data_IF_685422338982
#
_entry.id   IF_685422338982
#
_cell.length_a   1.000
_cell.length_b   1.000
_cell.length_c   1.000
_cell.angle_alpha   90.00
_cell.angle_beta   90.00
_cell.angle_gamma   90.00
#
_symmetry.space_group_name_H-M   'P 1'
#
loop_
_entity.id
_entity.type
_entity.pdbx_description
1 polymer ?
#
# COMPACT_ATOMS: atom_id res chain seq x y z
N UNK A 1 21.26 -47.79 -70.21
CA UNK A 1 23.02 -47.91 -69.47
C UNK A 1 23.52 -47.14 -68.67
N UNK A 2 23.29 -47.50 -67.31
CA UNK A 2 24.04 -47.20 -66.10
C UNK A 2 25.05 -46.36 -66.69
N UNK A 3 25.78 -45.52 -65.99
CA UNK A 3 26.79 -45.22 -65.21
C UNK A 3 26.76 -43.83 -64.37
N UNK A 4 27.09 -44.68 -62.82
CA UNK A 4 27.08 -43.22 -61.42
C UNK A 4 28.62 -42.69 -61.42
N UNK A 5 28.37 -41.76 -60.71
CA UNK A 5 29.78 -41.08 -60.32
C UNK A 5 29.22 -39.54 -59.94
N UNK A 6 28.41 -39.41 -58.22
CA UNK A 6 29.14 -39.25 -57.18
C UNK A 6 29.94 -37.84 -57.04
N UNK A 7 29.59 -37.36 -55.71
CA UNK A 7 30.26 -36.57 -55.01
C UNK A 7 29.97 -35.14 -55.21
N UNK A 8 29.01 -34.58 -53.95
CA UNK A 8 28.58 -33.74 -53.45
C UNK A 8 29.18 -33.27 -51.97
N UNK A 9 29.70 -32.43 -51.59
CA UNK A 9 30.51 -32.16 -50.39
C UNK A 9 29.27 -31.81 -49.27
N UNK A 10 28.94 -32.15 -48.24
CA UNK A 10 29.28 -32.40 -47.08
C UNK A 10 29.01 -30.60 -46.68
N UNK A 11 28.08 -29.81 -46.61
CA UNK A 11 28.09 -28.43 -46.33
C UNK A 11 26.95 -28.38 -45.03
N UNK A 12 27.79 -28.07 -43.93
CA UNK A 12 27.09 -28.10 -42.29
C UNK A 12 25.69 -26.82 -42.56
N UNK A 13 25.03 -27.68 -41.82
CA UNK A 13 23.54 -26.70 -41.59
C UNK A 13 24.37 -25.99 -40.23
N UNK A 14 24.77 -24.82 -40.35
CA UNK A 14 24.88 -24.14 -39.27
C UNK A 14 24.16 -22.82 -39.13
N UNK A 15 22.51 -23.68 -38.60
CA UNK A 15 21.63 -22.71 -38.13
C UNK A 15 21.96 -21.63 -36.65
N UNK A 16 22.68 -20.35 -37.50
CA UNK A 16 22.80 -20.04 -36.36
C UNK A 16 21.59 -18.95 -35.35
N UNK A 17 20.59 -20.14 -34.65
CA UNK A 17 20.07 -19.43 -33.71
C UNK A 17 20.46 -18.15 -32.66
N UNK A 18 20.56 -17.31 -33.62
CA UNK A 18 20.44 -16.10 -32.36
C UNK A 18 19.34 -15.77 -31.53
N UNK A 19 19.57 -16.69 -30.46
CA UNK A 19 19.00 -16.71 -29.18
C UNK A 19 19.00 -15.34 -28.96
N UNK A 20 18.20 -14.13 -29.18
CA UNK A 20 18.16 -12.84 -28.75
C UNK A 20 17.53 -13.22 -27.04
N UNK A 21 18.98 -12.92 -26.34
CA UNK A 21 18.55 -12.94 -24.91
C UNK A 21 18.04 -11.48 -24.56
N UNK A 22 16.65 -11.18 -24.37
CA UNK A 22 15.74 -10.23 -24.58
C UNK A 22 16.76 -10.10 -22.54
N UNK A 23 17.40 -9.10 -22.50
CA UNK A 23 17.56 -8.75 -21.37
C UNK A 23 16.31 -8.45 -20.31
N UNK A 24 15.70 -8.58 -19.99
CA UNK A 24 14.95 -8.53 -18.80
C UNK A 24 15.34 -6.85 -18.25
N UNK A 25 15.21 -5.73 -18.46
CA UNK A 25 15.35 -4.47 -18.12
C UNK A 25 15.55 -4.75 -16.94
N UNK A 26 16.37 -4.54 -15.77
CA UNK A 26 16.09 -3.90 -14.70
C UNK A 26 14.95 -2.63 -14.73
N UNK A 27 13.95 -2.73 -13.98
CA UNK A 27 13.12 -1.62 -14.07
C UNK A 27 13.47 -1.28 -13.17
N UNK A 28 13.83 0.14 -13.58
CA UNK A 28 13.95 0.90 -12.21
C UNK A 28 12.86 1.31 -11.84
N UNK A 29 12.68 0.83 -10.35
CA UNK A 29 11.64 1.36 -9.80
C UNK A 29 10.75 2.69 -10.15
N UNK A 30 9.81 2.74 -10.78
CA UNK A 30 9.90 4.19 -11.28
C UNK A 30 9.27 4.60 -9.82
N UNK A 31 10.08 6.10 -10.15
CA UNK A 31 9.73 7.13 -8.66
C UNK A 31 8.22 7.29 -8.19
N UNK A 32 7.85 7.23 -7.34
CA UNK A 32 6.35 7.31 -7.53
C UNK A 32 6.17 8.97 -7.98
N UNK A 33 5.06 9.49 -8.64
CA UNK A 33 4.67 10.66 -8.68
C UNK A 33 3.94 11.31 -7.92
N UNK A 34 3.98 12.42 -7.33
CA UNK A 34 3.99 13.15 -6.12
C UNK A 34 2.78 13.97 -6.24
N UNK A 35 2.33 14.22 -7.60
CA UNK A 35 0.90 14.87 -7.65
C UNK A 35 -0.28 13.87 -7.39
N UNK A 36 -0.19 12.58 -6.96
CA UNK A 36 -0.70 11.42 -6.63
C UNK A 36 -1.44 11.30 -5.94
N UNK A 37 -0.67 12.21 -4.53
CA UNK A 37 -0.85 11.94 -2.52
C UNK A 37 -1.28 13.58 -2.42
N UNK A 38 -2.38 13.07 -1.62
CA UNK A 38 -2.88 14.23 -0.59
C UNK A 38 -2.51 14.60 0.79
N UNK A 39 -1.93 13.18 1.72
CA UNK A 39 -1.78 13.17 2.46
C UNK A 39 -1.05 11.68 2.85
N UNK A 40 0.00 11.47 3.89
CA UNK A 40 0.82 10.75 4.56
C UNK A 40 0.26 10.60 5.89
N UNK A 41 -0.27 9.82 6.67
CA UNK A 41 -0.50 9.73 8.01
C UNK A 41 0.15 8.30 8.22
N UNK A 42 0.89 8.80 9.80
CA UNK A 42 0.97 8.01 11.21
C UNK A 42 0.38 8.01 12.07
N UNK A 43 1.20 6.92 13.21
CA UNK A 43 0.70 6.82 14.36
C UNK A 43 0.65 8.67 14.96
N UNK A 44 1.32 9.02 14.86
CA UNK A 44 1.51 10.65 15.72
C UNK A 44 0.64 11.19 15.01
N UNK A 45 0.35 11.31 13.79
CA UNK A 45 -1.08 12.16 13.78
C UNK A 45 -1.92 11.81 14.37
N UNK A 46 -2.48 10.87 14.82
CA UNK A 46 -3.51 10.50 15.87
C UNK A 46 -3.31 10.71 17.04
N UNK A 47 -4.74 11.48 17.79
CA UNK A 47 -4.85 12.05 18.87
C UNK A 47 -6.28 11.04 19.85
N UNK A 48 -6.42 10.72 21.13
CA UNK A 48 -7.59 10.33 21.60
C UNK A 48 -8.82 11.76 21.60
N UNK A 49 -8.41 12.25 21.18
CA UNK A 49 -9.50 13.64 21.25
C UNK A 49 -9.89 13.49 19.27
N UNK A 50 -9.49 13.01 18.59
CA UNK A 50 -10.04 12.70 17.47
C UNK A 50 -10.61 11.59 17.16
N UNK A 51 -11.17 11.06 17.83
CA UNK A 51 -11.73 9.93 17.50
C UNK A 51 -13.09 10.15 18.07
N UNK A 52 -14.14 10.80 17.32
CA UNK A 52 -15.65 10.84 18.27
C UNK A 52 -16.20 9.79 19.01
N UNK A 53 -16.50 10.23 19.97
CA UNK A 53 -17.44 9.15 21.37
C UNK A 53 -18.62 8.86 20.66
N UNK A 54 -19.02 7.74 21.63
CA UNK A 54 -20.06 6.90 21.29
C UNK A 54 -19.98 6.00 19.96
N UNK A 55 -21.17 6.12 19.02
CA UNK A 55 -21.00 4.73 18.57
C UNK A 55 -19.83 4.52 17.69
N UNK A 56 -19.28 5.44 17.09
CA UNK A 56 -17.92 4.92 16.48
C UNK A 56 -16.48 4.92 17.29
N UNK A 57 -16.83 4.95 18.66
CA UNK A 57 -15.71 4.44 19.78
C UNK A 57 -16.17 3.30 20.00
N UNK A 58 -17.00 3.15 19.75
CA UNK A 58 -17.72 1.38 19.94
C UNK A 58 -17.60 0.89 19.15
N UNK A 59 -17.41 0.90 18.20
CA UNK A 59 -16.91 0.11 16.97
C UNK A 59 -15.22 0.15 16.54
N UNK A 60 -14.80 1.01 16.50
CA UNK A 60 -13.61 0.74 17.37
C UNK A 60 -13.02 -0.17 17.86
N UNK A 61 -13.39 -0.23 19.39
CA UNK A 61 -13.21 -1.00 20.15
C UNK A 61 -13.49 -2.18 20.46
N UNK A 62 -14.63 -3.06 19.22
CA UNK A 62 -15.17 -3.71 19.12
C UNK A 62 -14.54 -4.13 18.14
N UNK A 63 -14.08 -3.63 17.11
CA UNK A 63 -13.10 -4.12 16.00
C UNK A 63 -12.02 -4.59 16.39
N UNK A 64 -10.94 -3.54 16.94
CA UNK A 64 -9.84 -3.71 18.17
C UNK A 64 -9.66 -5.30 18.52
N UNK A 65 -11.18 -5.64 19.75
CA UNK A 65 -11.24 -6.87 20.31
C UNK A 65 -11.47 -8.16 19.36
N UNK A 66 -12.15 -7.73 18.17
CA UNK A 66 -12.21 -8.84 16.70
C UNK A 66 -10.80 -8.99 15.86
N UNK A 67 -10.18 -8.19 15.70
CA UNK A 67 -9.08 -7.85 14.71
C UNK A 67 -8.01 -7.87 15.14
N UNK A 68 -7.91 -7.17 16.82
CA UNK A 68 -6.60 -6.91 17.19
C UNK A 68 -6.57 -7.66 18.31
N UNK A 69 -5.73 -8.45 18.69
CA UNK A 69 -4.84 -8.75 19.97
C UNK A 69 -3.03 -9.31 19.40
N UNK A 70 -2.93 -9.44 18.36
CA UNK A 70 -1.37 -9.91 17.66
C UNK A 70 -0.11 -8.69 17.61
N UNK A 71 -0.37 -7.82 18.11
CA UNK A 71 0.85 -6.85 18.22
C UNK A 71 1.46 -6.52 19.62
N UNK A 72 2.33 -6.11 19.79
CA UNK A 72 3.05 -5.47 21.29
C UNK A 72 2.30 -4.62 21.87
N UNK A 73 1.28 -3.81 21.17
CA UNK A 73 0.26 -2.89 21.73
C UNK A 73 -1.24 -2.31 21.03
N UNK A 74 -1.90 -2.25 21.74
CA UNK A 74 -3.34 -2.07 21.05
C UNK A 74 -3.99 -0.66 21.25
N UNK A 75 -4.46 -0.38 20.60
CA UNK A 75 -4.93 0.84 20.40
C UNK A 75 -6.62 1.27 19.98
N UNK A 76 -7.22 2.12 20.04
CA UNK A 76 -9.20 1.97 19.94
C UNK A 76 -9.44 3.51 20.41
N UNK A 77 -8.70 4.33 20.56
CA UNK A 77 -9.33 5.72 21.66
C UNK A 77 -8.84 6.70 20.52
N UNK A 78 -8.13 6.56 19.53
CA UNK A 78 -7.61 7.41 18.79
C UNK A 78 -7.89 7.38 17.04
N UNK A 79 -7.89 8.72 16.62
CA UNK A 79 -7.73 8.36 15.02
C UNK A 79 -7.27 9.52 13.97
N UNK A 80 -7.55 9.63 13.32
CA UNK A 80 -7.01 10.80 12.05
C UNK A 80 -8.56 10.77 10.92
N UNK A 81 -8.74 12.02 11.04
CA UNK A 81 -10.16 12.31 10.52
C UNK A 81 -9.49 12.18 9.08
N UNK A 82 -10.58 11.97 7.98
CA UNK A 82 -10.34 12.09 5.88
C UNK A 82 -10.98 12.27 5.45
N UNK A 83 -11.28 12.82 4.24
CA UNK A 83 -12.55 12.81 3.10
C UNK A 83 -12.21 11.85 2.48
N UNK A 84 -12.37 10.50 2.50
CA UNK A 84 -11.94 9.51 1.38
C UNK A 84 -13.36 8.92 0.37
N UNK A 85 -14.43 9.72 0.80
CA UNK A 85 -16.15 9.34 -0.33
C UNK A 85 -16.58 10.27 -0.85
N UNK A 86 -15.99 11.60 -0.46
CA UNK A 86 -16.53 12.87 -0.72
C UNK A 86 -17.98 13.27 0.03
N UNK A 87 -18.03 12.12 0.95
CA UNK A 87 -19.36 12.76 1.47
C UNK A 87 -19.20 13.56 2.39
N UNK A 88 -20.05 13.95 3.22
CA UNK A 88 -20.26 14.91 4.55
C UNK A 88 -19.79 14.90 5.54
N UNK A 89 -19.66 13.27 6.00
CA UNK A 89 -19.55 13.06 7.35
C UNK A 89 -18.05 12.57 6.58
N UNK A 90 -17.02 12.70 7.83
CA UNK A 90 -15.26 11.69 7.17
C UNK A 90 -15.45 10.42 7.49
N UNK A 91 -14.64 10.02 7.04
CA UNK A 91 -14.08 8.72 7.19
C UNK A 91 -12.58 8.78 8.41
N UNK A 92 -12.42 7.60 9.52
CA UNK A 92 -11.70 7.41 10.18
C UNK A 92 -10.55 6.51 9.79
N UNK A 93 -9.19 6.61 10.19
CA UNK A 93 -8.15 5.78 10.42
C UNK A 93 -7.81 5.62 11.80
N UNK A 94 -8.22 4.45 12.38
CA UNK A 94 -8.08 4.06 14.09
C UNK A 94 -7.04 3.02 14.01
N UNK A 95 -5.84 3.33 14.43
CA UNK A 95 -4.64 2.44 15.09
C UNK A 95 -5.22 1.29 16.00
N UNK A 96 -5.29 -0.10 15.36
CA UNK A 96 -5.72 -0.79 15.98
C UNK A 96 -4.85 -1.53 16.88
N UNK A 97 -3.82 -2.27 16.37
CA UNK A 97 -2.69 -2.75 16.96
C UNK A 97 -0.93 -2.90 16.19
N UNK A 98 -0.27 -2.45 16.75
CA UNK A 98 1.08 -2.29 16.16
C UNK A 98 2.05 -3.69 16.67
N UNK A 99 3.07 -4.34 15.28
CA UNK A 99 3.45 -5.06 15.09
C UNK A 99 4.80 -4.72 15.91
N UNK A 100 5.80 -5.71 16.18
CA UNK A 100 7.31 -5.22 16.68
C UNK A 100 8.45 -3.81 15.83
N UNK A 101 8.11 -4.06 14.57
CA UNK A 101 8.38 -2.98 13.98
C UNK A 101 8.21 -2.00 13.62
N UNK A 102 6.93 -1.60 14.10
CA UNK A 102 6.08 -0.24 14.16
C UNK A 102 5.48 -0.19 12.86
N UNK A 103 4.25 -1.51 12.34
CA UNK A 103 3.70 -1.76 11.41
C UNK A 103 2.45 -1.94 12.49
N UNK A 104 1.88 -0.98 11.94
CA UNK A 104 -0.04 -0.53 12.43
C UNK A 104 -0.97 -1.87 11.51
N UNK A 105 -2.05 -2.19 12.07
CA UNK A 105 -3.42 -2.25 11.70
C UNK A 105 -3.85 -1.29 11.90
N UNK A 106 -4.56 -0.74 11.17
CA UNK A 106 -5.61 0.47 10.73
C UNK A 106 -7.30 0.10 10.67
N UNK A 107 -7.90 0.16 11.16
CA UNK A 107 -9.36 0.54 10.94
C UNK A 107 -9.67 1.55 9.94
N UNK A 108 -10.03 1.48 8.51
CA UNK A 108 -11.29 2.26 8.24
C UNK A 108 -12.55 2.51 8.37
N UNK A 109 -12.93 3.29 9.54
CA UNK A 109 -14.12 3.43 9.69
C UNK A 109 -14.90 4.64 8.90
N UNK A 110 -16.50 5.04 8.68
CA UNK A 110 -17.21 5.66 8.30
C UNK A 110 -18.46 6.50 9.60
N UNK A 111 -18.58 7.55 9.82
CA UNK A 111 -19.03 8.37 10.56
C UNK A 111 -20.73 8.60 10.22
N UNK A 112 -21.25 8.24 8.61
CA UNK A 112 -22.36 8.32 8.51
C UNK A 112 -22.47 7.39 7.33
N UNK A 113 -23.34 6.42 7.77
CA UNK A 113 -23.77 6.09 8.71
C UNK A 113 -22.40 5.38 9.23
N UNK A 114 -21.79 5.21 11.06
CA UNK A 114 -20.91 4.25 11.05
C UNK A 114 -21.13 2.30 10.78
N UNK A 115 -19.72 2.72 10.46
CA UNK A 115 -19.47 1.15 9.66
C UNK A 115 -18.55 1.28 9.98
N UNK A 116 -17.25 -0.44 9.56
CA UNK A 116 -15.88 -0.42 9.39
C UNK A 116 -16.26 -1.20 7.61
N UNK A 117 -15.46 -0.11 6.92
CA UNK A 117 -14.99 0.06 5.76
C UNK A 117 -13.81 -1.04 5.08
N UNK A 118 -12.86 -1.61 6.44
CA UNK A 118 -12.09 -2.58 6.12
C UNK A 118 -11.01 -2.21 7.27
N UNK A 119 -9.69 -2.77 6.39
CA UNK A 119 -8.41 -2.51 7.44
C UNK A 119 -7.32 -2.35 6.37
N UNK A 120 -6.34 -1.44 6.83
CA UNK A 120 -5.46 -1.23 6.42
C UNK A 120 -4.21 -1.61 7.19
N UNK A 121 -2.63 -2.34 6.28
CA UNK A 121 -1.45 -2.59 7.27
C UNK A 121 -0.98 -1.37 6.79
N UNK A 122 0.20 -0.90 7.73
CA UNK A 122 1.43 -0.08 6.99
C UNK A 122 1.38 0.88 8.66
N UNK A 123 3.02 0.99 8.57
CA UNK A 123 3.57 2.18 9.21
C UNK A 123 3.19 3.75 8.75
N UNK A 124 2.92 3.70 8.00
CA UNK A 124 2.86 4.71 7.08
C UNK A 124 1.40 4.69 5.97
N UNK A 125 0.68 5.55 5.97
CA UNK A 125 -0.95 5.54 5.12
C UNK A 125 -0.56 6.69 4.08
N UNK A 126 -0.48 6.21 3.12
CA UNK A 126 -0.54 7.12 1.74
C UNK A 126 -2.14 7.25 1.03
N UNK A 127 -2.68 8.50 0.94
CA UNK A 127 -3.72 8.79 1.07
C UNK A 127 -3.85 9.39 -0.72
N UNK A 128 -4.08 8.76 -1.78
CA UNK A 128 -4.03 9.30 -2.87
C UNK A 128 -5.26 10.39 -3.51
N UNK A 129 -4.77 11.16 -4.16
CA UNK A 129 -5.49 11.83 -4.98
C UNK A 129 -7.08 11.38 -5.27
N UNK A 130 -8.36 11.98 -5.08
CA UNK A 130 -9.20 11.66 -5.59
C UNK A 130 -9.83 11.87 -6.88
N UNK A 131 -9.11 11.20 -8.05
CA UNK A 131 -9.65 10.92 -9.29
C UNK A 131 -10.88 11.14 -9.97
N UNK A 132 -11.34 9.66 -9.29
CA UNK A 132 -13.09 9.66 -9.45
C UNK A 132 -13.54 8.18 -8.22
N UNK A 133 -14.42 8.54 -7.65
CA UNK A 133 -15.11 8.09 -6.26
C UNK A 133 -14.54 8.05 -5.22
N UNK A 134 -14.10 6.66 -4.47
CA UNK A 134 -13.43 6.77 -3.63
C UNK A 134 -11.94 6.45 -3.47
N UNK A 135 -10.95 7.45 -2.85
CA UNK A 135 -9.77 7.75 -2.53
C UNK A 135 -8.71 5.97 -2.54
N UNK A 136 -8.04 6.16 -3.29
CA UNK A 136 -7.15 4.92 -3.13
C UNK A 136 -6.06 4.95 -1.84
N UNK A 137 -5.87 3.92 -1.49
CA UNK A 137 -4.46 3.99 -0.25
C UNK A 137 -3.71 3.20 -0.37
N UNK A 138 -2.86 3.93 0.09
CA UNK A 138 -1.29 2.79 -0.15
C UNK A 138 -1.23 2.96 1.82
N UNK A 139 -0.85 1.32 2.26
CA UNK A 139 -0.18 1.32 3.29
C UNK A 139 1.82 0.82 2.60
N UNK A 140 2.13 1.62 3.76
CA UNK A 140 3.88 0.76 3.67
C UNK A 140 4.04 0.45 4.98
N UNK A 141 4.54 -0.87 4.86
CA UNK A 141 5.33 -1.34 6.38
C UNK A 141 6.49 -1.78 5.67
N UNK A 142 7.08 -1.59 6.88
CA UNK A 142 8.69 -1.47 7.02
C UNK A 142 9.19 -2.81 7.32
N UNK A 143 10.34 -3.52 6.54
CA UNK A 143 11.02 -4.64 6.42
C UNK A 143 12.35 -4.79 7.49
N UNK A 144 12.54 -3.40 7.79
CA UNK A 144 13.78 -2.87 8.18
C UNK A 144 15.41 -2.53 6.72
N UNK A 145 16.29 -1.87 7.13
CA UNK A 145 17.42 -1.93 6.56
C UNK A 145 17.01 -0.93 5.26
N UNK A 146 15.65 -0.14 5.20
CA UNK A 146 15.37 0.75 3.97
C UNK A 146 14.58 -0.01 3.06
N UNK A 147 14.09 -1.64 3.14
CA UNK A 147 13.59 -2.08 2.56
C UNK A 147 11.97 -2.71 3.25
N UNK A 148 10.51 -2.80 2.21
CA UNK A 148 9.49 -2.66 3.26
C UNK A 148 8.96 -3.07 2.11
N UNK A 149 7.34 -2.83 2.28
CA UNK A 149 6.03 -3.83 1.39
C UNK A 149 5.36 -2.58 1.28
N UNK A 150 4.81 -2.34 0.03
CA UNK A 150 3.67 -1.25 -0.48
C UNK A 150 2.68 -2.04 -0.75
N UNK A 151 1.37 -1.26 -0.21
CA UNK A 151 0.35 -2.29 -0.35
C UNK A 151 -0.98 -1.47 -0.89
N UNK A 152 -0.83 -1.54 -1.83
CA UNK A 152 -2.53 -0.82 -2.44
C UNK A 152 -3.79 -1.56 -2.40
N UNK A 153 -4.61 -0.48 -1.52
CA UNK A 153 -6.01 -0.58 -1.12
C UNK A 153 -6.98 0.48 -1.98
N UNK A 154 -7.94 -0.75 -2.55
CA UNK A 154 -8.87 0.25 -3.06
C UNK A 154 -10.84 -0.04 -2.51
N UNK A 155 -11.38 0.84 -2.51
CA UNK A 155 -12.83 0.45 -2.20
C UNK A 155 -13.45 -0.46 -3.57
N UNK A 156 -14.27 -1.07 -2.89
CA UNK A 156 -14.89 -2.20 -4.11
C UNK A 156 -15.91 -2.88 -3.11
N UNK A 157 -17.10 -2.80 -3.54
CA UNK A 157 -18.10 -3.92 -3.07
C UNK A 157 -18.88 -3.25 -0.96
N UNK A 158 -18.38 -1.53 -1.06
CA UNK A 158 -19.01 -1.29 0.11
C UNK A 158 -17.54 -1.10 1.17
N UNK A 159 -16.66 -1.40 0.68
CA UNK A 159 -15.15 -1.97 1.67
C UNK A 159 -13.99 -1.55 0.76
N UNK A 160 -13.11 -1.21 1.68
CA UNK A 160 -11.35 -1.17 1.78
C UNK A 160 -10.79 -2.77 1.05
N UNK A 161 -10.47 -3.23 -0.19
CA UNK A 161 -9.35 -4.31 -0.04
C UNK A 161 -8.18 -4.17 -0.45
N UNK A 162 -7.57 -5.04 0.04
CA UNK A 162 -5.97 -5.23 -0.56
C UNK A 162 -6.21 -5.47 -2.28
N UNK A 163 -5.18 -4.84 -2.75
CA UNK A 163 -5.69 -5.36 -4.64
C UNK A 163 -3.93 -5.62 -4.94
N UNK A 164 -3.15 -5.01 -4.51
CA UNK A 164 -1.79 -5.29 -5.18
C UNK A 164 -0.76 -4.98 -4.12
N UNK A 165 0.27 -5.92 -4.00
CA UNK A 165 1.47 -5.87 -3.12
C UNK A 165 2.55 -5.22 -3.82
N UNK A 166 3.88 -4.82 -3.26
CA UNK A 166 4.69 -4.49 -4.24
C UNK A 166 5.80 -4.53 -3.05
N UNK A 167 7.55 -5.15 -3.49
CA UNK A 167 8.63 -5.29 -2.59
C UNK A 167 9.13 -3.69 -2.97
N UNK A 168 9.30 -3.04 -2.16
CA UNK A 168 9.98 -1.46 -1.70
C UNK A 168 11.10 -1.39 -1.58
N UNK A 169 12.48 -1.57 -2.27
CA UNK A 169 13.87 -1.23 -2.04
C UNK A 169 14.52 0.23 -1.55
N UNK A 170 15.75 0.19 -0.98
CA UNK A 170 16.01 1.12 -1.13
C UNK A 170 16.06 2.53 -0.25
N UNK A 171 15.06 2.45 0.52
CA UNK A 171 14.06 3.40 1.17
C UNK A 171 13.19 4.30 0.19
N UNK A 172 13.18 4.16 -0.92
CA UNK A 172 12.46 4.83 -1.77
C UNK A 172 11.27 5.70 -1.58
N UNK A 173 10.09 4.91 -0.79
CA UNK A 173 9.10 5.00 -0.21
C UNK A 173 9.01 5.79 1.06
N UNK A 174 9.83 6.03 2.17
CA UNK A 174 10.41 6.42 3.33
C UNK A 174 10.99 7.76 2.77
N UNK A 175 11.97 7.70 1.73
CA UNK A 175 12.68 8.68 1.33
C UNK A 175 11.82 9.39 0.52
N UNK A 176 10.33 9.02 -0.18
CA UNK A 176 9.66 10.07 -0.84
C UNK A 176 8.82 10.38 0.69
N UNK A 177 8.74 9.75 1.69
CA UNK A 177 8.17 11.06 2.32
C UNK A 177 8.71 12.15 3.14
N UNK A 178 10.38 11.47 3.58
CA UNK A 178 11.30 12.61 3.53
C UNK A 178 11.31 13.70 3.04
N UNK A 179 11.53 13.43 1.92
CA UNK A 179 11.92 14.45 0.44
C UNK A 179 11.00 15.66 0.17
N UNK A 180 9.65 15.35 0.43
CA UNK A 180 8.42 16.56 0.91
C UNK A 180 8.24 17.12 2.26
N UNK A 181 9.43 16.90 2.96
CA UNK A 181 9.74 17.55 4.85
C UNK A 181 8.59 16.49 5.25
N UNK A 182 7.94 15.72 4.83
CA UNK A 182 7.15 14.97 5.66
C UNK A 182 7.10 13.78 6.05
N UNK A 183 8.24 14.19 7.64
CA UNK A 183 8.61 12.97 8.48
C UNK A 183 7.63 12.40 9.37
N UNK A 184 6.30 13.36 9.16
CA UNK A 184 4.97 13.04 10.24
C UNK A 184 4.24 14.36 9.54
N UNK A 185 3.73 14.86 8.45
CA UNK A 185 2.98 15.87 8.46
C UNK A 185 1.77 15.40 8.43
N UNK A 186 1.10 15.97 9.36
CA UNK A 186 -0.18 16.01 9.66
C UNK A 186 -1.06 17.41 9.80
N UNK A 187 -1.07 17.76 8.40
CA UNK A 187 -1.80 18.82 7.92
C UNK A 187 -3.24 19.19 7.58
N UNK A 188 -4.19 19.49 8.18
CA UNK A 188 -5.57 19.29 7.35
C UNK A 188 -6.42 20.14 6.16
#
# INVERSE_FOLDING_TARGET
MMICGDKWPRQILVFLVFILMSTRGTGAAAKPDVTQFVAVIDFDCTAPSSLPQGELAHLARQTTQKLGSRGVAVWADRAWALDLGGEPEPEYLVPLDCGATGNFRWAVLASGPVRLLGTVDGALIYVHARNSGWSELTGYASMGAGDGVGTSYVYRNGGYVAKSEHEVRDAAFEKFAQSYGLQSHCEK
#
